data_IF_060974152910
#
_entry.id   IF_060974152910
#
_cell.length_a   1.000
_cell.length_b   1.000
_cell.length_c   1.000
_cell.angle_alpha   90.00
_cell.angle_beta   90.00
_cell.angle_gamma   90.00
#
_symmetry.space_group_name_H-M   'P 1'
#
loop_
_entity.id
_entity.type
_entity.pdbx_description
1 polymer ?
#
# COMPACT_ATOMS: atom_id res chain seq x y z
N UNK A 1 0.67 -19.35 -16.51
CA UNK A 1 0.71 -19.22 -15.25
C UNK A 1 0.33 -20.79 -14.78
N UNK A 2 1.42 -21.50 -14.11
CA UNK A 2 1.35 -22.99 -13.45
C UNK A 2 1.52 -22.63 -12.15
N UNK A 3 0.75 -23.45 -11.07
CA UNK A 3 -0.15 -22.97 -9.72
C UNK A 3 0.70 -24.05 -9.54
N UNK A 4 1.38 -23.82 -7.75
CA UNK A 4 1.99 -25.25 -7.19
C UNK A 4 1.06 -25.32 -6.40
N UNK A 5 0.77 -26.64 -5.79
CA UNK A 5 0.21 -26.81 -4.97
C UNK A 5 0.26 -26.46 -3.22
N UNK A 6 -0.43 -26.42 -2.00
CA UNK A 6 -0.05 -26.08 -0.83
C UNK A 6 0.80 -26.73 -0.34
N UNK A 7 1.35 -28.24 -0.79
CA UNK A 7 2.09 -28.84 -0.48
C UNK A 7 3.04 -28.86 -1.00
N UNK A 8 3.42 -28.68 -2.22
CA UNK A 8 4.52 -28.34 -2.92
C UNK A 8 5.06 -27.47 -2.44
N UNK A 9 4.53 -26.14 -2.01
CA UNK A 9 5.02 -24.76 -1.89
C UNK A 9 6.02 -25.09 -0.77
N UNK A 10 4.98 -26.12 0.30
CA UNK A 10 5.80 -25.88 1.69
C UNK A 10 7.02 -26.86 1.66
N UNK A 11 7.14 -27.87 0.82
CA UNK A 11 8.20 -28.78 0.81
C UNK A 11 9.46 -28.02 0.08
N UNK A 12 9.22 -26.91 -0.80
CA UNK A 12 9.98 -26.27 -1.86
C UNK A 12 10.48 -24.66 -1.58
N UNK A 13 9.69 -24.07 -0.10
CA UNK A 13 9.88 -23.20 0.38
C UNK A 13 11.51 -22.05 0.26
N UNK A 14 12.13 -22.75 0.47
CA UNK A 14 14.14 -21.92 0.15
C UNK A 14 13.50 -21.43 -1.40
N UNK A 15 13.33 -22.45 -2.45
CA UNK A 15 13.04 -22.24 -3.72
C UNK A 15 12.26 -21.34 -4.09
N UNK A 16 10.69 -21.69 -3.95
CA UNK A 16 9.76 -20.34 -3.88
C UNK A 16 10.28 -19.31 -3.83
N UNK A 17 11.03 -18.98 -2.46
CA UNK A 17 11.15 -17.55 -2.29
C UNK A 17 12.06 -17.11 -2.99
N UNK A 18 13.26 -18.16 -3.44
CA UNK A 18 14.53 -17.61 -4.04
C UNK A 18 13.92 -17.26 -5.61
N UNK A 19 13.25 -17.90 -6.10
CA UNK A 19 12.42 -17.78 -7.36
C UNK A 19 11.73 -16.03 -7.35
N UNK A 20 11.16 -16.09 -6.39
CA UNK A 20 10.40 -14.91 -6.42
C UNK A 20 11.05 -13.52 -5.86
N UNK A 21 12.10 -13.67 -5.07
CA UNK A 21 13.34 -12.71 -5.15
C UNK A 21 14.37 -12.08 -6.64
N UNK A 22 14.04 -13.47 -7.44
CA UNK A 22 14.82 -13.18 -8.65
C UNK A 22 13.59 -12.30 -8.95
N UNK A 23 12.92 -12.29 -9.16
CA UNK A 23 11.31 -11.44 -9.97
C UNK A 23 10.54 -12.34 -10.97
N UNK A 24 10.71 -13.79 -10.82
CA UNK A 24 9.92 -14.42 -11.49
C UNK A 24 8.25 -14.72 -9.83
N UNK A 25 6.97 -14.78 -10.38
CA UNK A 25 6.10 -14.32 -9.78
C UNK A 25 5.91 -16.09 -9.73
N UNK A 26 4.94 -16.54 -8.56
CA UNK A 26 4.57 -17.75 -8.15
C UNK A 26 3.44 -17.94 -7.73
N UNK A 27 2.51 -18.51 -8.31
CA UNK A 27 1.37 -18.34 -8.28
C UNK A 27 1.18 -19.92 -7.24
N UNK A 28 0.08 -19.87 -6.25
CA UNK A 28 -0.34 -20.87 -5.36
C UNK A 28 -1.62 -21.27 -4.96
N UNK A 29 -1.69 -22.32 -5.41
CA UNK A 29 -3.21 -22.91 -5.64
C UNK A 29 -3.83 -23.75 -4.37
N UNK A 30 -4.79 -23.31 -3.50
CA UNK A 30 -5.21 -24.03 -2.15
C UNK A 30 -7.09 -23.97 -2.27
N UNK A 31 -7.45 -24.90 -1.75
CA UNK A 31 -8.75 -25.16 -2.06
C UNK A 31 -9.88 -24.17 -3.01
N UNK A 32 -8.84 -24.33 -4.28
CA UNK A 32 -10.17 -23.66 -5.48
C UNK A 32 -9.06 -22.01 -5.02
N UNK A 33 -8.32 -21.44 -4.26
CA UNK A 33 -7.88 -20.16 -3.60
C UNK A 33 -6.93 -19.79 -4.77
N UNK A 34 -6.44 -19.05 -5.30
CA UNK A 34 -5.57 -18.47 -5.56
C UNK A 34 -4.98 -17.72 -5.60
N UNK A 35 -3.56 -17.75 -5.01
CA UNK A 35 -2.57 -16.52 -4.25
C UNK A 35 -1.21 -16.33 -5.52
N UNK A 36 -0.70 -15.48 -5.59
CA UNK A 36 0.78 -15.06 -6.06
C UNK A 36 1.62 -14.48 -4.79
N UNK A 37 2.96 -15.48 -4.75
CA UNK A 37 3.85 -14.20 -4.47
C UNK A 37 4.83 -13.76 -5.80
N UNK A 38 5.36 -12.27 -5.17
CA UNK A 38 6.01 -11.78 -6.05
C UNK A 38 6.95 -10.91 -5.10
N UNK A 39 7.90 -10.12 -5.56
CA UNK A 39 8.64 -9.57 -5.34
C UNK A 39 8.42 -7.93 -4.59
N UNK A 40 8.25 -7.92 -3.82
CA UNK A 40 8.23 -6.43 -2.71
C UNK A 40 8.33 -5.30 -3.60
N UNK A 41 8.91 -5.25 -4.07
CA UNK A 41 9.58 -3.90 -4.69
C UNK A 41 8.80 -3.83 -6.13
N UNK A 42 8.87 -4.60 -6.93
CA UNK A 42 8.32 -4.84 -8.15
C UNK A 42 6.30 -4.06 -7.79
N UNK A 43 5.86 -4.87 -6.58
CA UNK A 43 4.28 -4.42 -6.83
C UNK A 43 4.44 -2.88 -6.09
N UNK A 44 5.17 -2.83 -5.11
CA UNK A 44 5.08 -1.04 -5.04
C UNK A 44 5.28 -0.83 -5.90
N UNK A 45 5.90 -0.60 -7.04
CA UNK A 45 6.32 0.19 -8.13
C UNK A 45 4.74 0.16 -9.12
N UNK A 46 4.08 -1.53 -9.11
CA UNK A 46 3.27 -1.05 -9.55
C UNK A 46 1.78 -0.69 -8.94
N UNK A 47 2.08 -0.50 -7.77
CA UNK A 47 1.25 0.55 -7.03
C UNK A 47 1.21 1.56 -6.92
N UNK A 48 2.52 2.26 -7.10
CA UNK A 48 2.92 3.62 -7.38
C UNK A 48 2.21 3.76 -8.06
N UNK A 49 2.37 3.44 -9.42
CA UNK A 49 1.71 4.15 -10.77
C UNK A 49 0.32 3.90 -11.13
N UNK A 50 -0.32 3.14 -10.45
CA UNK A 50 -1.55 3.02 -10.39
C UNK A 50 -2.40 4.11 -10.47
N UNK A 51 -3.48 4.43 -11.60
CA UNK A 51 -4.30 5.00 -11.88
C UNK A 51 -5.43 5.52 -10.63
N UNK A 52 -5.82 4.16 -10.04
CA UNK A 52 -6.49 4.18 -8.87
C UNK A 52 -5.88 4.38 -6.93
N UNK A 53 -4.89 4.99 -7.40
CA UNK A 53 -3.87 5.14 -6.46
C UNK A 53 -3.78 6.97 -6.78
N UNK A 54 -4.82 8.02 -5.78
CA UNK A 54 -4.77 9.04 -6.19
C UNK A 54 -3.70 9.81 -4.85
N UNK A 55 -3.39 10.69 -5.81
CA UNK A 55 -1.79 11.72 -5.19
C UNK A 55 -2.55 12.62 -3.86
N UNK A 56 -2.06 12.52 -2.99
CA UNK A 56 -1.75 13.65 -1.98
C UNK A 56 -1.76 14.59 -2.45
N UNK A 57 -2.61 15.74 -1.56
CA UNK A 57 -2.67 17.70 -1.86
C UNK A 57 -2.49 17.86 -0.48
N UNK A 58 -1.53 19.23 -0.94
CA UNK A 58 -0.93 19.84 0.25
C UNK A 58 -1.43 21.57 -0.26
N UNK A 59 -2.30 22.07 0.50
CA UNK A 59 -2.86 23.21 0.63
C UNK A 59 -2.16 24.32 1.70
N UNK A 60 -1.83 25.63 1.49
CA UNK A 60 -2.05 26.44 2.51
C UNK A 60 -3.00 26.65 3.19
N UNK A 61 -3.37 26.61 4.83
CA UNK A 61 -4.22 26.87 5.33
C UNK A 61 -3.92 27.83 6.69
N UNK A 62 -4.57 29.41 6.56
CA UNK A 62 -3.92 30.05 7.35
C UNK A 62 -2.50 30.33 7.52
N UNK A 63 -1.92 30.10 8.62
CA UNK A 63 -0.71 30.20 9.03
C UNK A 63 0.44 28.51 9.29
N UNK A 64 -0.79 27.60 8.77
CA UNK A 64 -0.41 26.11 8.26
C UNK A 64 -0.68 25.54 6.97
N UNK A 65 -0.23 24.42 7.04
CA UNK A 65 -0.52 23.44 6.22
C UNK A 65 -1.09 22.31 6.40
N UNK A 66 -2.35 22.02 5.43
CA UNK A 66 -2.78 21.12 5.37
C UNK A 66 -2.59 19.83 4.46
N UNK A 67 -2.54 18.54 4.45
CA UNK A 67 -2.34 17.43 3.78
C UNK A 67 -3.21 16.52 3.55
N UNK A 68 -4.30 16.76 2.08
CA UNK A 68 -5.10 15.14 2.41
C UNK A 68 -5.43 14.33 1.07
N UNK A 69 -5.64 13.63 0.99
CA UNK A 69 -5.98 12.70 0.21
C UNK A 69 -7.19 12.60 -0.80
N UNK A 70 -7.30 13.13 -1.91
CA UNK A 70 -8.90 12.97 -2.53
C UNK A 70 -9.58 11.94 -2.54
N UNK A 71 -11.13 12.42 -2.46
CA UNK A 71 -12.04 10.71 -2.05
C UNK A 71 -11.35 10.18 -1.09
N UNK A 72 -10.91 10.57 -0.03
CA UNK A 72 -10.80 9.65 1.43
C UNK A 72 -11.05 10.52 2.50
N UNK A 73 -11.12 9.74 3.59
CA UNK A 73 -11.54 10.94 4.72
C UNK A 73 -9.99 10.83 5.56
N UNK A 74 -8.76 11.16 4.64
CA UNK A 74 -7.55 11.01 5.26
C UNK A 74 -6.85 12.45 4.80
N UNK A 75 -6.91 13.27 6.01
CA UNK A 75 -6.34 14.60 6.23
C UNK A 75 -5.12 14.33 7.54
N UNK A 76 -4.56 15.63 7.08
CA UNK A 76 -3.76 15.85 8.42
C UNK A 76 -3.29 17.75 8.28
N UNK A 77 -2.87 18.41 9.35
CA UNK A 77 -2.57 19.69 9.51
C UNK A 77 -1.73 19.59 10.32
N UNK A 78 -0.60 20.86 10.13
CA UNK A 78 0.51 21.12 10.61
C UNK A 78 1.02 22.41 10.09
N UNK A 79 1.84 23.10 11.34
CA UNK A 79 2.14 24.40 11.49
C UNK A 79 3.32 24.69 10.47
N UNK A 80 3.69 23.82 9.64
CA UNK A 80 4.56 23.69 8.39
C UNK A 80 4.23 22.40 7.38
N UNK A 81 4.55 22.51 6.24
CA UNK A 81 4.58 21.00 5.66
C UNK A 81 5.39 20.00 6.04
N UNK A 82 6.42 20.30 6.50
CA UNK A 82 7.09 18.83 6.80
C UNK A 82 5.92 18.32 8.37
N UNK A 83 5.80 18.94 9.00
CA UNK A 83 4.61 19.02 10.48
C UNK A 83 3.57 17.88 9.81
N UNK A 84 3.06 18.59 8.92
CA UNK A 84 2.11 18.38 8.05
C UNK A 84 1.81 17.34 7.65
N UNK A 85 2.90 16.83 6.72
CA UNK A 85 3.42 15.78 6.33
C UNK A 85 3.40 14.42 6.92
N UNK A 86 4.83 15.30 8.08
CA UNK A 86 3.95 13.60 8.94
C UNK A 86 3.69 13.12 10.04
N UNK A 87 2.66 14.21 10.29
CA UNK A 87 1.03 13.76 10.25
C UNK A 87 0.47 13.15 9.66
N UNK A 88 0.23 13.32 8.09
CA UNK A 88 -0.34 12.44 7.21
C UNK A 88 -0.15 11.31 7.15
N UNK A 89 1.38 11.06 6.84
CA UNK A 89 1.78 9.52 7.16
C UNK A 89 1.01 9.07 8.02
N UNK A 90 1.18 9.47 9.12
CA UNK A 90 0.31 8.74 10.99
C UNK A 90 -1.13 8.37 10.33
N UNK A 91 -1.56 9.31 9.83
CA UNK A 91 -3.09 9.44 9.43
C UNK A 91 -3.48 7.94 8.35
N UNK A 92 -2.27 8.08 7.48
CA UNK A 92 -2.48 6.81 6.29
C UNK A 92 -2.05 5.63 6.79
N UNK A 93 -1.19 5.22 7.88
CA UNK A 93 -1.15 4.46 9.08
C UNK A 93 -2.24 3.90 9.70
N UNK A 94 -2.72 4.59 10.32
CA UNK A 94 -4.14 4.52 11.24
C UNK A 94 -5.23 4.03 10.39
N UNK A 95 -5.52 4.43 9.06
CA UNK A 95 -6.80 3.99 8.00
C UNK A 95 -6.22 2.73 7.37
N UNK A 96 -5.16 2.71 7.35
CA UNK A 96 -4.40 1.20 6.79
C UNK A 96 -4.77 0.09 7.49
N UNK A 97 -4.74 0.70 9.05
CA UNK A 97 -4.55 -0.60 10.16
C UNK A 97 -6.14 -0.54 10.34
N UNK A 98 -7.44 0.44 10.43
CA UNK A 98 -8.65 0.03 10.50
C UNK A 98 -9.66 -0.52 9.34
N UNK A 99 -8.63 0.04 8.08
CA UNK A 99 -9.24 -1.03 6.82
C UNK A 99 -9.41 -2.58 7.17
N UNK A 100 -7.34 -2.59 7.29
CA UNK A 100 -7.47 -4.24 7.77
C UNK A 100 -8.34 -4.99 8.52
N UNK A 101 -8.48 -3.81 9.68
CA UNK A 101 -9.71 -4.93 11.21
C UNK A 101 -10.93 -4.76 10.73
N UNK A 102 -11.38 -3.89 9.87
CA UNK A 102 -12.82 -3.68 9.59
C UNK A 102 -13.13 -2.95 8.32
N UNK A 103 -12.66 -1.84 8.10
CA UNK A 103 -13.30 -1.19 6.60
C UNK A 103 -13.45 -1.93 5.90
N UNK A 104 -12.55 -3.08 5.25
CA UNK A 104 -13.01 -3.65 4.21
C UNK A 104 -13.69 -5.09 3.88
N UNK A 105 -14.45 -4.53 4.82
CA UNK A 105 -15.80 -5.11 4.27
C UNK A 105 -16.77 -3.79 4.69
N UNK A 106 -16.81 -2.74 4.98
CA UNK A 106 -17.82 -2.00 4.69
C UNK A 106 -17.83 -1.36 2.96
N UNK A 107 -18.77 -1.34 2.45
CA UNK A 107 -18.95 -0.92 1.12
C UNK A 107 -18.38 -0.17 0.56
N UNK A 108 -18.38 1.34 0.80
CA UNK A 108 -17.60 2.54 0.61
C UNK A 108 -16.35 2.48 0.71
N UNK A 109 -15.40 1.31 1.62
CA UNK A 109 -14.31 1.85 2.22
C UNK A 109 -13.06 0.10 1.24
N UNK A 110 -14.00 -0.87 0.59
CA UNK A 110 -13.26 -1.96 0.09
C UNK A 110 -12.88 -1.51 -1.24
N UNK A 111 -13.06 -0.82 -2.06
CA UNK A 111 -12.66 -0.55 -3.37
C UNK A 111 -10.93 0.17 -2.78
N UNK A 112 -10.97 0.81 -1.39
CA UNK A 112 -9.54 1.07 -1.11
C UNK A 112 -8.18 0.60 -1.12
N UNK A 113 -8.77 -0.86 -1.11
CA UNK A 113 -7.55 -1.43 -1.22
C UNK A 113 -6.40 -1.53 -1.61
N UNK A 114 -6.20 -0.70 -3.19
CA UNK A 114 -4.47 -0.58 -4.09
C UNK A 114 -3.99 0.50 -3.00
N UNK A 115 -4.50 1.51 -2.03
CA UNK A 115 -3.98 2.07 -1.05
C UNK A 115 -3.62 1.92 -0.19
N UNK A 116 -4.17 0.89 0.57
CA UNK A 116 -3.99 0.46 1.57
C UNK A 116 -2.65 -0.36 1.50
N UNK A 117 -2.70 -1.33 0.31
CA UNK A 117 -1.69 -2.05 -0.13
C UNK A 117 -0.64 -1.42 0.17
N UNK A 118 -0.91 -0.08 -1.05
CA UNK A 118 0.92 0.81 -0.92
C UNK A 118 1.09 1.16 0.08
N UNK A 119 0.49 1.56 1.12
CA UNK A 119 0.87 2.19 2.17
C UNK A 119 1.48 1.08 2.85
N UNK A 120 0.97 -0.34 3.49
CA UNK A 120 1.16 -1.40 4.04
C UNK A 120 2.54 -1.60 2.91
N UNK A 121 3.26 -1.91 2.17
CA UNK A 121 4.42 -1.95 1.25
C UNK A 121 5.03 -1.26 1.49
N UNK A 122 4.51 -0.07 1.67
CA UNK A 122 5.65 1.71 2.58
C UNK A 122 6.42 1.57 3.03
N UNK A 123 7.89 2.29 3.13
CA UNK A 123 8.75 2.79 4.23
C UNK A 123 8.25 4.33 4.82
N UNK A 124 7.99 4.29 6.23
CA UNK A 124 7.94 6.46 6.13
C UNK A 124 8.41 6.92 5.02
N UNK A 125 9.67 6.89 5.19
CA UNK A 125 10.42 7.55 4.28
C UNK A 125 9.45 7.45 2.37
N UNK A 126 9.02 6.63 1.66
CA UNK A 126 8.86 6.25 1.24
C UNK A 126 7.25 7.21 1.17
N UNK A 127 6.75 6.82 1.83
CA UNK A 127 4.94 7.67 2.31
C UNK A 127 5.28 9.45 2.52
N UNK A 128 6.74 9.76 3.09
CA UNK A 128 7.31 11.07 3.25
C UNK A 128 7.21 11.55 1.39
N UNK A 129 8.02 10.84 0.90
CA UNK A 129 8.39 11.24 -0.23
C UNK A 129 7.22 11.34 -1.26
N UNK A 130 6.27 10.28 -1.23
CA UNK A 130 5.30 10.44 -2.14
C UNK A 130 4.28 11.74 -1.45
N UNK A 131 4.11 12.01 -0.69
CA UNK A 131 3.73 13.19 -0.57
C UNK A 131 3.69 14.61 -1.26
N UNK A 132 5.19 14.46 -0.95
CA UNK A 132 6.20 15.51 -2.19
C UNK A 132 6.01 15.42 -2.45
N UNK A 133 5.53 14.48 -3.97
CA UNK A 133 5.18 14.52 -5.37
C UNK A 133 6.59 13.41 -5.60
N UNK A 134 7.32 12.56 -5.04
CA UNK A 134 8.54 11.68 -5.10
C UNK A 134 7.75 10.47 -5.50
N UNK A 135 8.55 9.47 -6.05
CA UNK A 135 8.16 7.90 -5.93
C UNK A 135 8.56 7.10 -5.45
#
# INVERSE_FOLDING_TARGET
MTFLSYTDTRNRLREVLDTADGGVPIGIERHGHRVVLLDLARLHELLADSPRLRRPEAIADGDGWSVFLPDTPIAADGADLDEATEEFVVALREYAQDWVERLRFAPNHAQHWPLVHFVSLSSHADLAAWVRGGR
#
